data_IF_507888145314
#
_entry.id   IF_507888145314
#
_cell.length_a   1.000
_cell.length_b   1.000
_cell.length_c   1.000
_cell.angle_alpha   90.00
_cell.angle_beta   90.00
_cell.angle_gamma   90.00
#
_symmetry.space_group_name_H-M   'P 1'
#
loop_
_entity.id
_entity.type
_entity.pdbx_description
1 polymer ?
#
# COMPACT_ATOMS: atom_id res chain seq x y z
N UNK A 1 -59.36 -53.01 66.47
CA UNK A 1 -59.24 -51.79 66.43
C UNK A 1 -58.63 -51.05 65.97
N UNK A 2 -58.94 -50.07 65.08
CA UNK A 2 -58.00 -49.51 64.01
C UNK A 2 -56.82 -49.89 63.13
N UNK A 3 -57.47 -50.08 61.37
CA UNK A 3 -57.03 -48.81 60.29
C UNK A 3 -56.00 -48.63 60.63
N UNK A 4 -55.25 -48.20 58.99
CA UNK A 4 -55.34 -47.79 58.20
C UNK A 4 -54.07 -48.18 56.95
N UNK A 5 -53.84 -48.79 55.79
CA UNK A 5 -53.00 -48.57 54.78
C UNK A 5 -53.91 -46.99 54.16
N UNK A 6 -53.47 -46.70 52.68
CA UNK A 6 -51.62 -46.50 52.41
C UNK A 6 -51.04 -45.00 52.62
N UNK A 7 -49.67 -44.92 52.24
CA UNK A 7 -49.19 -43.85 51.17
C UNK A 7 -47.65 -43.81 50.18
N UNK A 8 -48.17 -44.21 49.36
CA UNK A 8 -47.45 -43.89 48.29
C UNK A 8 -46.85 -42.44 48.12
N UNK A 9 -45.61 -42.44 48.99
CA UNK A 9 -45.08 -40.65 48.68
C UNK A 9 -44.26 -40.61 47.50
N UNK A 10 -44.27 -39.89 46.40
CA UNK A 10 -43.98 -39.98 45.07
C UNK A 10 -43.63 -38.52 44.63
N UNK A 11 -42.05 -38.58 45.23
CA UNK A 11 -40.86 -37.60 45.58
C UNK A 11 -39.87 -37.88 44.80
N UNK A 12 -39.79 -38.37 43.35
CA UNK A 12 -38.58 -38.23 42.19
C UNK A 12 -38.74 -37.01 41.24
N UNK A 13 -39.31 -35.59 41.50
CA UNK A 13 -39.23 -34.91 41.04
C UNK A 13 -38.30 -33.61 41.01
N UNK A 14 -36.90 -34.21 41.25
CA UNK A 14 -35.94 -33.14 41.52
C UNK A 14 -34.73 -33.16 40.37
N UNK A 15 -34.94 -34.39 39.30
CA UNK A 15 -33.67 -34.88 38.40
C UNK A 15 -34.10 -34.05 37.33
N UNK A 16 -35.38 -33.48 36.51
CA UNK A 16 -35.21 -32.98 35.63
C UNK A 16 -34.72 -31.83 35.35
N UNK A 17 -35.15 -30.69 36.61
CA UNK A 17 -34.57 -29.59 36.15
C UNK A 17 -33.17 -29.10 36.22
N UNK A 18 -32.07 -30.10 37.40
CA UNK A 18 -31.02 -29.94 37.09
C UNK A 18 -30.12 -30.44 35.95
N UNK A 19 -30.56 -31.72 35.35
CA UNK A 19 -29.87 -32.40 34.03
C UNK A 19 -30.09 -30.94 32.69
N UNK A 20 -31.47 -29.94 32.85
CA UNK A 20 -31.14 -29.55 31.91
C UNK A 20 -30.61 -28.15 32.18
N UNK A 21 -30.48 -27.72 33.49
CA UNK A 21 -29.67 -26.66 33.89
C UNK A 21 -28.18 -26.65 33.05
N UNK A 22 -27.27 -28.32 33.53
CA UNK A 22 -25.80 -28.61 33.13
C UNK A 22 -25.93 -28.66 31.83
N UNK A 23 -26.76 -29.30 30.97
CA UNK A 23 -26.43 -29.01 29.53
C UNK A 23 -26.85 -28.18 28.64
N UNK A 24 -27.16 -27.06 29.72
CA UNK A 24 -26.97 -25.43 29.58
C UNK A 24 -26.21 -24.81 29.44
N UNK A 25 -25.13 -24.99 30.43
CA UNK A 25 -24.09 -24.70 30.97
C UNK A 25 -23.26 -25.04 30.08
N UNK A 26 -23.78 -26.40 29.82
CA UNK A 26 -22.49 -27.45 28.63
C UNK A 26 -22.09 -26.26 27.60
N UNK A 27 -23.96 -26.71 27.08
CA UNK A 27 -23.62 -25.62 26.00
C UNK A 27 -23.51 -24.38 25.86
N UNK A 28 -23.40 -23.54 26.98
CA UNK A 28 -22.82 -22.10 26.95
C UNK A 28 -21.31 -22.32 27.13
N UNK A 29 -20.53 -22.92 27.76
CA UNK A 29 -19.18 -22.94 27.61
C UNK A 29 -18.72 -23.39 26.70
N UNK A 30 -19.09 -24.59 25.95
CA UNK A 30 -18.73 -24.81 24.63
C UNK A 30 -19.00 -23.78 23.43
N UNK A 31 -20.36 -22.67 23.49
CA UNK A 31 -20.06 -21.78 22.74
C UNK A 31 -19.39 -20.97 23.03
N UNK A 32 -19.04 -20.31 23.76
CA UNK A 32 -18.01 -19.21 24.83
C UNK A 32 -16.97 -19.84 24.17
N UNK A 33 -16.63 -21.22 24.19
CA UNK A 33 -15.21 -21.46 23.34
C UNK A 33 -15.17 -21.73 22.52
N UNK A 34 -16.09 -21.53 21.60
CA UNK A 34 -16.31 -21.60 20.15
C UNK A 34 -16.04 -19.97 19.79
N UNK A 35 -16.41 -18.89 20.29
CA UNK A 35 -16.83 -17.80 20.12
C UNK A 35 -15.28 -17.08 20.49
N UNK A 36 -14.20 -17.96 21.90
CA UNK A 36 -13.11 -17.11 21.94
C UNK A 36 -12.27 -17.74 20.63
N UNK A 37 -12.54 -19.07 20.39
CA UNK A 37 -11.62 -19.61 19.49
C UNK A 37 -11.85 -18.74 18.49
N UNK A 38 -13.04 -18.45 17.99
CA UNK A 38 -13.25 -17.64 16.27
C UNK A 38 -13.36 -16.40 16.76
N UNK A 39 -12.87 -15.42 17.92
CA UNK A 39 -11.77 -14.10 18.18
C UNK A 39 -10.07 -14.45 18.15
N UNK A 40 -9.95 -15.72 18.57
CA UNK A 40 -8.69 -15.62 18.51
C UNK A 40 -8.06 -15.77 16.97
N UNK A 41 -8.53 -16.62 15.92
CA UNK A 41 -8.19 -16.93 15.06
C UNK A 41 -8.59 -15.36 14.26
N UNK A 42 -9.30 -15.29 14.22
CA UNK A 42 -9.69 -13.69 13.52
C UNK A 42 -8.36 -12.39 13.76
N UNK A 43 -8.36 -12.53 14.99
CA UNK A 43 -7.17 -11.37 15.44
C UNK A 43 -5.90 -12.52 14.59
N UNK A 44 -5.55 -13.22 14.76
CA UNK A 44 -4.09 -13.97 14.00
C UNK A 44 -4.40 -13.52 12.37
N UNK A 45 -5.41 -13.98 11.84
CA UNK A 45 -5.28 -13.09 10.54
C UNK A 45 -5.39 -11.78 10.21
N UNK A 46 -5.86 -10.87 11.07
CA UNK A 46 -5.70 -9.19 10.93
C UNK A 46 -3.84 -9.59 11.14
N UNK A 47 -3.64 -9.99 12.41
CA UNK A 47 -2.07 -9.98 12.59
C UNK A 47 -0.96 -10.48 11.42
N UNK A 48 -1.64 -11.32 11.16
CA UNK A 48 -0.59 -12.56 9.78
C UNK A 48 -0.92 -11.42 8.70
N UNK A 49 -1.80 -10.41 8.23
CA UNK A 49 -2.36 -9.38 7.05
C UNK A 49 -1.58 -7.85 7.24
N UNK A 50 -1.45 -7.62 8.39
CA UNK A 50 -0.55 -6.67 8.95
C UNK A 50 0.90 -6.92 8.54
N UNK A 51 1.96 -8.52 9.07
CA UNK A 51 2.90 -8.53 8.79
C UNK A 51 3.10 -8.78 7.33
N UNK A 52 2.44 -9.11 6.79
CA UNK A 52 2.55 -9.37 5.35
C UNK A 52 2.16 -8.20 4.62
N UNK A 53 1.73 -6.89 4.97
CA UNK A 53 1.74 -5.39 4.62
C UNK A 53 3.51 -4.88 4.65
N UNK A 54 4.07 -5.05 6.04
CA UNK A 54 4.65 -4.62 6.03
C UNK A 54 6.10 -5.31 5.49
N UNK A 55 6.27 -6.61 5.65
CA UNK A 55 7.31 -7.11 4.61
C UNK A 55 6.80 -7.12 3.08
N UNK A 56 5.88 -6.50 2.67
CA UNK A 56 6.14 -6.21 1.37
C UNK A 56 6.56 -4.74 1.20
N UNK A 57 6.14 -3.70 2.16
CA UNK A 57 6.89 -2.42 2.38
C UNK A 57 8.18 -2.50 2.35
N UNK A 58 8.69 -3.69 3.19
CA UNK A 58 9.98 -3.97 3.36
C UNK A 58 10.43 -4.35 2.23
N UNK A 59 10.06 -5.22 1.83
CA UNK A 59 10.62 -5.45 0.29
C UNK A 59 10.45 -4.81 -1.13
N UNK A 60 9.75 -3.61 -1.12
CA UNK A 60 9.42 -2.47 -2.11
C UNK A 60 10.84 -1.53 -1.36
N UNK A 61 11.47 -1.31 -0.08
CA UNK A 61 12.40 -0.65 0.33
C UNK A 61 13.75 -1.54 -0.11
N UNK A 62 13.83 -2.21 0.25
CA UNK A 62 15.20 -3.41 -0.04
C UNK A 62 15.31 -2.85 -1.92
N UNK A 63 14.04 -3.69 -2.38
CA UNK A 63 14.29 -3.38 -4.03
C UNK A 63 14.40 -1.86 -4.95
N UNK A 64 14.44 -0.83 -3.91
CA UNK A 64 14.98 0.46 -3.93
C UNK A 64 15.92 0.48 -3.40
N UNK A 65 16.67 0.47 -2.72
CA UNK A 65 17.73 0.43 -2.17
C UNK A 65 18.51 -0.23 -3.11
N UNK A 66 18.50 -1.34 -3.58
CA UNK A 66 19.16 -1.83 -4.87
C UNK A 66 19.13 -1.46 -5.90
N UNK A 67 18.20 -0.78 -6.44
CA UNK A 67 18.16 0.27 -7.88
C UNK A 67 18.90 1.57 -7.76
N UNK A 68 18.59 2.18 -6.51
CA UNK A 68 19.42 3.40 -6.23
C UNK A 68 21.14 3.01 -6.40
N UNK A 69 21.16 1.84 -5.73
CA UNK A 69 22.78 2.18 -5.36
C UNK A 69 23.28 1.86 -6.43
N UNK A 70 22.86 0.94 -7.93
CA UNK A 70 23.55 0.54 -9.16
C UNK A 70 23.29 2.40 -9.66
N UNK A 71 21.92 3.07 -9.63
CA UNK A 71 22.46 4.45 -10.36
C UNK A 71 23.31 5.16 -9.71
N UNK A 72 23.62 5.17 -8.30
CA UNK A 72 24.71 5.95 -8.29
C UNK A 72 25.85 5.56 -8.57
N UNK A 73 26.27 4.42 -8.71
CA UNK A 73 27.36 3.59 -9.51
C UNK A 73 27.20 4.03 -10.54
N UNK A 74 26.50 4.40 -11.18
CA UNK A 74 26.21 4.89 -12.87
C UNK A 74 26.49 6.23 -13.32
N UNK A 75 26.18 6.83 -12.15
CA UNK A 75 26.41 8.04 -11.79
C UNK A 75 28.14 8.69 -11.95
N UNK A 76 28.64 7.83 -11.37
CA UNK A 76 29.85 7.88 -11.20
C UNK A 76 30.72 7.43 -12.37
N UNK A 77 30.51 6.53 -13.06
CA UNK A 77 31.19 5.62 -13.93
C UNK A 77 30.37 5.59 -15.54
N UNK A 78 30.69 6.72 -16.42
CA UNK A 78 30.34 6.74 -17.47
C UNK A 78 29.85 5.40 -18.32
N UNK A 79 30.91 4.39 -18.44
CA UNK A 79 30.40 2.92 -18.65
C UNK A 79 29.52 2.54 -18.39
N UNK A 80 29.20 2.24 -16.95
CA UNK A 80 28.24 1.87 -16.56
C UNK A 80 26.68 3.00 -16.79
N UNK A 81 26.92 3.95 -16.57
CA UNK A 81 25.90 4.98 -17.15
C UNK A 81 25.53 4.72 -18.90
N UNK A 82 26.35 3.84 -19.68
CA UNK A 82 25.66 3.77 -20.67
C UNK A 82 24.88 2.18 -20.77
N UNK A 83 24.84 1.60 -19.62
CA UNK A 83 24.10 0.60 -19.77
C UNK A 83 23.16 0.72 -19.13
N UNK A 84 22.63 1.63 -18.68
CA UNK A 84 21.17 2.32 -17.52
C UNK A 84 20.68 3.16 -18.63
N UNK A 85 21.59 4.03 -19.44
CA UNK A 85 20.55 5.31 -20.16
C UNK A 85 19.97 4.55 -21.60
N UNK A 86 19.15 4.65 -22.02
CA UNK A 86 18.49 4.82 -23.07
C UNK A 86 18.54 5.53 -24.46
N UNK A 87 19.08 6.70 -23.45
CA UNK A 87 19.17 7.90 -24.38
C UNK A 87 20.12 8.39 -25.15
N UNK A 88 20.29 8.30 -26.42
CA UNK A 88 21.75 8.99 -27.22
C UNK A 88 21.58 10.50 -27.32
N UNK A 89 22.27 10.66 -27.94
CA UNK A 89 23.42 12.21 -28.04
C UNK A 89 23.19 13.17 -26.67
N UNK A 90 23.90 12.28 -26.16
CA UNK A 90 23.87 12.90 -24.25
C UNK A 90 25.68 12.97 -24.03
N UNK A 91 26.18 14.16 -23.98
CA UNK A 91 27.40 14.52 -23.02
C UNK A 91 27.25 13.38 -21.59
N UNK A 92 28.38 12.95 -21.02
CA UNK A 92 28.40 12.46 -19.58
C UNK A 92 27.72 13.57 -18.52
N UNK A 93 27.49 14.56 -19.06
CA UNK A 93 27.06 15.12 -17.79
C UNK A 93 25.61 15.97 -17.59
N UNK A 94 25.38 15.57 -18.93
CA UNK A 94 23.55 15.32 -19.30
C UNK A 94 23.28 13.73 -19.04
N UNK A 95 24.04 12.87 -19.71
CA UNK A 95 23.63 11.24 -18.64
C UNK A 95 23.18 11.43 -17.78
N UNK A 96 24.32 11.93 -16.79
CA UNK A 96 24.77 11.65 -15.38
C UNK A 96 23.01 12.93 -14.59
N UNK A 97 22.80 13.84 -15.17
CA UNK A 97 21.42 14.71 -15.21
C UNK A 97 20.32 14.13 -15.35
N UNK A 98 20.01 12.93 -16.33
CA UNK A 98 19.53 12.07 -16.47
C UNK A 98 18.82 11.18 -15.63
N UNK A 99 20.15 10.55 -15.30
CA UNK A 99 19.91 9.29 -14.50
C UNK A 99 19.40 10.14 -13.23
N UNK A 100 20.23 10.58 -12.60
CA UNK A 100 19.54 11.26 -11.35
C UNK A 100 18.34 12.18 -11.70
N UNK A 101 17.63 12.66 -12.78
CA UNK A 101 16.56 12.93 -12.54
C UNK A 101 15.38 11.78 -12.67
N UNK A 102 15.73 10.60 -12.94
CA UNK A 102 14.70 9.06 -13.09
C UNK A 102 15.11 8.87 -11.54
N UNK A 103 15.77 8.99 -10.99
CA UNK A 103 16.27 8.82 -9.31
C UNK A 103 14.92 9.43 -8.47
N UNK A 104 15.30 10.72 -9.05
CA UNK A 104 14.58 11.40 -8.11
C UNK A 104 12.78 11.42 -8.61
N UNK A 105 12.35 11.09 -9.22
CA UNK A 105 11.24 10.42 -9.79
C UNK A 105 10.53 9.18 -8.75
N UNK A 106 11.72 8.18 -8.92
CA UNK A 106 11.48 7.14 -8.60
C UNK A 106 11.24 6.67 -7.01
N UNK A 107 11.61 8.03 -6.72
CA UNK A 107 11.81 8.51 -4.94
C UNK A 107 10.83 8.97 -4.61
N UNK A 108 9.97 9.85 -5.40
CA UNK A 108 8.78 9.84 -4.79
C UNK A 108 7.85 9.22 -5.32
N UNK A 109 7.91 8.53 -6.33
CA UNK A 109 6.95 7.34 -6.42
C UNK A 109 7.22 6.10 -5.71
N UNK A 110 8.01 5.62 -5.31
CA UNK A 110 8.61 4.93 -3.68
C UNK A 110 7.56 5.80 -2.58
N UNK A 111 8.33 6.95 -2.06
CA UNK A 111 7.26 7.36 -1.21
C UNK A 111 5.85 6.92 -1.20
N UNK A 112 5.01 7.39 -2.07
CA UNK A 112 3.75 6.83 -2.15
C UNK A 112 3.68 5.18 -2.21
N UNK A 113 4.50 3.96 -2.78
CA UNK A 113 4.41 3.22 -2.68
C UNK A 113 4.13 2.39 -0.93
N UNK A 114 4.98 2.93 -0.52
CA UNK A 114 5.33 2.62 1.09
C UNK A 114 4.12 3.64 1.96
N UNK A 115 2.95 4.12 1.33
CA UNK A 115 2.49 5.07 2.16
C UNK A 115 2.85 6.25 2.70
N UNK A 116 4.12 6.35 2.43
CA UNK A 116 4.65 7.80 3.07
C UNK A 116 3.45 9.08 2.28
N UNK A 117 3.33 9.05 1.42
CA UNK A 117 2.86 10.35 0.36
C UNK A 117 1.08 9.62 0.03
N UNK A 118 0.20 10.20 0.49
CA UNK A 118 -1.07 10.55 -0.53
C UNK A 118 -0.95 10.78 -1.69
N UNK A 119 -1.76 10.72 -2.65
CA UNK A 119 -1.81 10.70 -3.85
C UNK A 119 -1.64 12.41 -4.21
N UNK A 120 -2.25 13.41 -3.50
CA UNK A 120 -1.83 14.38 -3.58
C UNK A 120 -0.83 15.26 -3.13
N UNK A 121 -0.16 14.51 -1.54
CA UNK A 121 1.68 14.49 -1.87
C UNK A 121 2.04 14.21 -2.82
N UNK A 122 2.03 13.10 -3.52
CA UNK A 122 2.52 12.74 -4.61
C UNK A 122 2.61 13.60 -5.53
N UNK A 123 1.63 14.02 -6.35
CA UNK A 123 1.33 15.05 -6.72
C UNK A 123 2.01 16.72 -6.78
N UNK A 124 2.04 16.91 -6.02
CA UNK A 124 2.58 18.25 -4.78
C UNK A 124 4.40 17.96 -4.88
N UNK A 125 5.25 17.04 -4.62
CA UNK A 125 6.05 16.44 -4.96
C UNK A 125 6.51 16.66 -6.43
N UNK A 126 6.17 15.76 -7.27
CA UNK A 126 5.90 15.67 -8.73
C UNK A 126 6.25 17.37 -9.23
N UNK A 127 4.92 17.74 -8.70
CA UNK A 127 4.95 19.60 -9.51
C UNK A 127 6.30 20.41 -8.95
N UNK A 128 6.72 20.23 -7.85
CA UNK A 128 7.81 20.79 -7.53
C UNK A 128 9.09 20.12 -8.11
N UNK A 129 9.63 18.80 -8.82
CA UNK A 129 10.30 18.66 -9.53
C UNK A 129 9.73 18.92 -10.78
N UNK A 130 8.72 19.27 -11.20
CA UNK A 130 8.32 19.72 -13.04
C UNK A 130 9.05 20.64 -13.20
N UNK A 131 9.02 21.81 -11.87
CA UNK A 131 10.12 23.33 -12.01
C UNK A 131 11.12 22.66 -12.80
N UNK A 132 11.73 21.80 -12.35
CA UNK A 132 13.35 21.65 -12.69
C UNK A 132 13.66 21.48 -14.55
N UNK A 133 14.21 21.97 -15.08
CA UNK A 133 14.16 22.31 -16.61
C UNK A 133 14.81 20.96 -16.85
N UNK A 134 16.02 20.06 -16.34
CA UNK A 134 16.75 19.06 -16.38
C UNK A 134 15.27 17.95 -16.58
N UNK A 135 14.52 17.85 -15.23
CA UNK A 135 13.09 16.94 -14.90
C UNK A 135 12.44 17.09 -15.94
N UNK A 136 11.86 18.02 -16.61
CA UNK A 136 11.45 18.42 -17.98
C UNK A 136 12.06 17.95 -19.19
N UNK A 137 13.20 18.25 -18.86
CA UNK A 137 13.83 17.47 -20.29
C UNK A 137 13.94 16.02 -20.25
N UNK A 138 14.00 15.11 -19.52
CA UNK A 138 14.19 14.34 -18.84
C UNK A 138 13.15 13.68 -19.04
N UNK A 139 12.13 13.68 -19.08
CA UNK A 139 10.32 13.86 -18.73
C UNK A 139 10.15 13.64 -20.28
N UNK A 140 10.46 14.72 -21.34
CA UNK A 140 9.89 14.88 -22.86
C UNK A 140 11.06 13.85 -23.37
N UNK A 141 12.21 13.39 -23.18
CA UNK A 141 13.08 12.47 -23.87
C UNK A 141 13.08 11.04 -22.95
N UNK A 142 11.93 10.87 -22.18
CA UNK A 142 11.59 9.56 -21.98
C UNK A 142 10.32 9.00 -22.23
N UNK A 143 9.59 9.74 -23.57
CA UNK A 143 8.10 9.23 -23.73
C UNK A 143 7.51 8.22 -24.10
N UNK A 144 8.83 7.88 -24.48
CA UNK A 144 8.04 5.96 -25.23
C UNK A 144 8.22 4.92 -24.26
N UNK A 145 8.74 5.04 -23.25
CA UNK A 145 9.03 4.12 -22.08
C UNK A 145 7.30 4.14 -21.07
N UNK A 146 7.01 5.51 -21.18
CA UNK A 146 5.39 5.46 -20.49
C UNK A 146 4.43 5.19 -21.81
N UNK A 147 4.50 5.09 -23.01
CA UNK A 147 3.31 5.06 -23.91
C UNK A 147 3.21 3.88 -23.98
N UNK A 148 4.07 2.61 -23.46
CA UNK A 148 4.10 1.74 -23.31
C UNK A 148 3.47 1.09 -22.41
N UNK A 149 3.06 1.56 -21.27
CA UNK A 149 2.67 1.52 -19.80
C UNK A 149 0.80 1.56 -20.11
N UNK A 150 0.08 0.68 -19.31
CA UNK A 150 -0.99 0.62 -19.48
C UNK A 150 -1.86 1.93 -18.66
N UNK A 151 -3.12 2.20 -19.48
CA UNK A 151 -3.38 3.97 -18.54
C UNK A 151 -3.72 3.73 -17.48
N UNK A 152 -4.49 2.61 -17.16
CA UNK A 152 -4.86 1.82 -15.44
C UNK A 152 -3.73 1.92 -14.41
N UNK A 153 -2.77 1.80 -14.83
CA UNK A 153 -1.23 0.66 -14.03
C UNK A 153 -1.29 2.59 -13.50
N UNK A 154 -1.06 1.95 -11.64
CA UNK A 154 -0.11 3.20 -10.94
C UNK A 154 0.62 3.87 -12.01
N UNK A 155 1.54 3.24 -12.70
CA UNK A 155 2.48 4.24 -13.39
C UNK A 155 2.26 5.00 -14.26
N UNK A 156 1.23 4.32 -15.35
CA UNK A 156 0.34 5.21 -16.32
C UNK A 156 -0.77 6.39 -15.96
N UNK A 157 -1.34 6.07 -14.56
CA UNK A 157 -1.91 7.51 -14.20
C UNK A 157 -0.82 8.23 -12.95
N UNK A 158 0.31 7.93 -12.89
CA UNK A 158 1.25 9.02 -12.57
C UNK A 158 1.74 9.77 -13.34
N UNK A 159 2.24 9.25 -14.54
CA UNK A 159 2.13 9.62 -16.06
C UNK A 159 1.58 10.95 -16.54
N UNK A 160 0.07 10.53 -16.53
CA UNK A 160 -1.03 11.36 -16.59
C UNK A 160 -0.80 12.56 -15.94
N UNK A 161 -0.61 12.56 -14.42
CA UNK A 161 -0.67 13.33 -13.27
C UNK A 161 0.80 14.38 -14.15
N UNK A 162 1.90 13.72 -13.90
CA UNK A 162 3.07 14.59 -14.31
C UNK A 162 2.98 15.46 -15.82
N UNK A 163 2.53 14.61 -17.06
CA UNK A 163 1.91 15.03 -18.16
C UNK A 163 1.33 16.61 -18.17
N UNK A 164 0.05 16.46 -16.98
CA UNK A 164 -0.96 17.53 -17.16
C UNK A 164 -0.43 18.74 -16.07
N UNK A 165 0.37 18.50 -14.87
CA UNK A 165 1.50 19.60 -14.44
C UNK A 165 2.25 20.28 -15.22
N UNK A 166 3.07 19.34 -16.09
CA UNK A 166 3.73 20.25 -17.53
C UNK A 166 3.07 20.69 -18.32
N UNK A 167 2.26 20.52 -18.46
CA UNK A 167 0.97 21.63 -19.80
C UNK A 167 0.43 22.53 -18.82
N UNK A 168 0.29 22.55 -17.76
CA UNK A 168 0.05 23.61 -17.20
C UNK A 168 1.14 24.91 -16.35
N UNK A 169 1.93 24.36 -16.34
CA UNK A 169 3.48 24.92 -16.17
C UNK A 169 3.94 25.86 -17.28
N UNK A 170 3.99 25.29 -18.15
CA UNK A 170 4.37 25.77 -19.52
C UNK A 170 2.91 26.69 -19.84
N UNK A 171 1.93 26.96 -19.53
CA UNK A 171 0.65 27.99 -19.80
C UNK A 171 0.56 28.68 -18.62
N UNK A 172 0.70 28.88 -17.23
CA UNK A 172 1.43 29.62 -15.84
C UNK A 172 2.34 29.13 -15.28
N UNK A 173 3.51 29.73 -15.79
CA UNK A 173 4.60 29.33 -14.54
C UNK A 173 4.45 29.55 -13.48
N UNK A 174 3.68 30.27 -13.05
CA UNK A 174 3.69 31.68 -11.65
C UNK A 174 2.45 31.07 -10.49
N UNK A 175 1.45 29.84 -11.33
CA UNK A 175 0.47 29.86 -10.48
C UNK A 175 0.81 28.23 -10.08
N UNK A 176 1.49 27.91 -9.24
CA UNK A 176 2.02 26.81 -9.07
C UNK A 176 1.20 26.13 -7.27
N UNK A 177 0.41 27.38 -6.68
CA UNK A 177 -0.09 26.63 -5.39
C UNK A 177 -1.61 26.43 -5.39
N UNK A 178 -2.60 25.99 -6.13
CA UNK A 178 -3.74 26.18 -6.25
C UNK A 178 -4.48 24.44 -5.98
N UNK A 179 -4.45 24.21 -4.99
CA UNK A 179 -4.74 23.34 -4.05
C UNK A 179 -6.38 22.53 -4.10
N UNK A 180 -6.97 21.98 -4.84
CA UNK A 180 -8.10 20.96 -4.59
C UNK A 180 -8.79 20.16 -5.98
N UNK A 181 -8.54 19.01 -6.01
CA UNK A 181 -9.76 18.07 -6.06
C UNK A 181 -8.88 16.25 -5.74
N UNK A 182 -9.34 16.46 -4.12
CA UNK A 182 -9.37 15.15 -3.63
C UNK A 182 -10.53 14.42 -4.15
N UNK A 183 -10.33 13.44 -5.20
CA UNK A 183 -10.65 12.31 -5.62
C UNK A 183 -9.98 10.81 -5.46
N UNK A 184 -9.47 10.18 -4.84
CA UNK A 184 -8.86 9.05 -4.67
C UNK A 184 -9.56 8.48 -5.75
N UNK A 185 -8.74 7.90 -7.07
CA UNK A 185 -8.94 6.92 -8.16
C UNK A 185 -9.27 5.35 -7.26
N UNK A 186 -10.75 5.86 -7.49
CA UNK A 186 -11.22 3.92 -6.53
C UNK A 186 -10.28 2.95 -6.60
N UNK A 187 -10.30 2.23 -6.08
CA UNK A 187 -8.98 0.77 -5.66
C UNK A 187 -9.61 -0.24 -6.50
#
# INVERSE_FOLDING_TARGET
MATQTPAVDCSRIGSAVEAGRGLMRALFTWGAGRRRRQELLLALVDQLGRLAEEMHRANLIQFHQMITGQLDRAIDDPALAAVLSTLDDLSDGERRQMLFANREYATNVLAYRVGMYDWGELVGALRVLCRNGVFATYWRRTVEHRLSLPDDSLEGRIAKAVDAVLEELDEDPDEWWVVGLSEEPSS
#
